data_IF_139798466707
#
_entry.id   IF_139798466707
#
_cell.length_a   1.000
_cell.length_b   1.000
_cell.length_c   1.000
_cell.angle_alpha   90.00
_cell.angle_beta   90.00
_cell.angle_gamma   90.00
#
_symmetry.space_group_name_H-M   'P 1'
#
loop_
_entity.id
_entity.type
_entity.pdbx_description
1 polymer ?
#
# COMPACT_ATOMS: atom_id res chain seq x y z
N UNK A 1 4.16 -2.45 -44.80
CA UNK A 1 4.32 -3.88 -44.04
C UNK A 1 5.90 -4.11 -43.24
N UNK A 2 7.27 -3.21 -43.61
CA UNK A 2 8.56 -3.38 -43.18
C UNK A 2 8.56 -3.09 -42.20
N UNK A 3 7.73 -1.79 -41.53
CA UNK A 3 7.91 -1.70 -39.75
C UNK A 3 6.94 -2.50 -38.89
N UNK A 4 5.67 -3.29 -39.50
CA UNK A 4 4.90 -3.86 -38.49
C UNK A 4 5.40 -4.61 -37.53
N UNK A 5 6.50 -5.27 -38.20
CA UNK A 5 6.71 -6.15 -37.29
C UNK A 5 7.67 -5.19 -35.66
N UNK A 6 8.58 -4.39 -36.50
CA UNK A 6 9.07 -3.59 -35.22
C UNK A 6 8.35 -3.10 -34.41
N UNK A 7 6.80 -2.27 -34.91
CA UNK A 7 6.06 -1.77 -33.70
C UNK A 7 5.03 -3.30 -32.95
N UNK A 8 5.35 -3.84 -33.57
CA UNK A 8 4.45 -5.21 -32.94
C UNK A 8 5.60 -5.85 -31.50
N UNK A 9 6.69 -5.70 -31.63
CA UNK A 9 7.51 -6.35 -31.25
C UNK A 9 8.24 -4.60 -29.82
N UNK A 10 8.10 -3.88 -30.19
CA UNK A 10 8.18 -2.88 -29.44
C UNK A 10 6.85 -3.01 -28.08
N UNK A 11 5.63 -2.83 -28.95
CA UNK A 11 4.34 -2.65 -28.05
C UNK A 11 4.39 -4.10 -27.52
N UNK A 12 4.99 -5.39 -27.71
CA UNK A 12 5.18 -6.87 -26.82
C UNK A 12 6.20 -6.23 -25.25
N UNK A 13 6.98 -5.72 -25.40
CA UNK A 13 7.79 -5.08 -24.80
C UNK A 13 7.29 -3.98 -24.01
N UNK A 14 6.83 -2.83 -23.94
CA UNK A 14 6.00 -2.58 -23.41
C UNK A 14 4.62 -2.51 -22.70
N UNK A 15 4.13 -3.42 -23.09
CA UNK A 15 2.98 -4.44 -22.40
C UNK A 15 3.37 -5.32 -21.61
N UNK A 16 5.07 -5.66 -21.95
CA UNK A 16 5.57 -6.95 -20.31
C UNK A 16 6.11 -5.67 -19.25
N UNK A 17 6.14 -4.31 -19.70
CA UNK A 17 6.54 -3.70 -18.49
C UNK A 17 5.82 -3.14 -17.62
N UNK A 18 4.40 -3.20 -17.95
CA UNK A 18 3.54 -3.19 -17.40
C UNK A 18 2.76 -3.84 -16.46
N UNK A 19 3.10 -5.10 -16.27
CA UNK A 19 2.82 -6.19 -15.44
C UNK A 19 3.02 -6.14 -14.14
N UNK A 20 2.03 -5.92 -13.01
CA UNK A 20 2.05 -5.82 -12.04
C UNK A 20 3.48 -6.99 -11.21
N UNK A 21 4.65 -6.77 -10.64
CA UNK A 21 4.97 -7.83 -9.82
C UNK A 21 4.25 -8.42 -9.16
N UNK A 22 3.47 -7.86 -8.49
CA UNK A 22 2.81 -9.05 -7.05
C UNK A 22 2.42 -10.29 -7.88
N UNK A 23 2.38 -11.28 -7.84
CA UNK A 23 1.28 -12.38 -8.11
C UNK A 23 0.07 -12.32 -7.61
N UNK A 24 -0.94 -13.08 -7.77
CA UNK A 24 -2.76 -13.14 -7.42
C UNK A 24 -2.35 -13.31 -5.75
N UNK A 25 -1.58 -14.22 -4.86
CA UNK A 25 -1.85 -14.75 -3.70
C UNK A 25 -1.15 -13.34 -3.06
N UNK A 26 0.06 -12.98 -3.63
CA UNK A 26 0.71 -11.83 -2.83
C UNK A 26 -0.46 -10.62 -2.75
N UNK A 27 -1.01 -10.43 -3.65
CA UNK A 27 -2.20 -9.56 -3.64
C UNK A 27 -3.32 -9.77 -2.71
N UNK A 28 -3.95 -11.19 -2.62
CA UNK A 28 -4.62 -11.51 -1.04
C UNK A 28 -4.33 -11.84 0.00
N UNK A 29 -2.71 -11.67 -0.17
CA UNK A 29 -2.54 -11.39 1.27
C UNK A 29 -2.49 -9.71 1.67
N UNK A 30 -2.07 -9.24 1.11
CA UNK A 30 -2.17 -7.64 1.56
C UNK A 30 -3.58 -7.22 1.80
N UNK A 31 -4.33 -7.49 0.99
CA UNK A 31 -6.11 -7.49 1.06
C UNK A 31 -6.96 -8.48 2.30
N UNK A 32 -5.99 -9.20 2.70
CA UNK A 32 -6.67 -10.23 3.45
C UNK A 32 -5.49 -10.14 4.71
N UNK A 33 -4.80 -11.17 5.55
CA UNK A 33 -4.54 -11.24 6.88
C UNK A 33 -3.21 -10.24 7.11
N UNK A 34 -2.86 -9.46 5.96
CA UNK A 34 -1.87 -8.41 6.52
C UNK A 34 -2.76 -7.04 6.83
N UNK A 35 -3.72 -6.87 6.31
CA UNK A 35 -4.49 -5.55 6.38
C UNK A 35 -5.58 -5.79 7.73
N UNK A 36 -5.83 -6.93 8.46
CA UNK A 36 -6.15 -7.40 9.84
C UNK A 36 -5.80 -6.06 10.61
N UNK A 37 -7.22 -5.44 11.19
CA UNK A 37 -6.88 -4.03 11.97
C UNK A 37 -6.41 -4.48 13.22
N UNK A 38 -5.35 -3.55 13.86
CA UNK A 38 -4.78 -3.57 14.89
C UNK A 38 -4.94 -2.49 16.19
N UNK A 39 -4.87 -3.04 17.63
CA UNK A 39 -5.93 -1.87 17.95
C UNK A 39 -4.36 -1.09 18.27
N UNK A 40 -5.07 0.29 18.18
CA UNK A 40 -3.63 1.74 18.03
C UNK A 40 -3.22 1.41 19.51
N UNK A 41 -1.64 1.91 19.31
CA UNK A 41 -1.00 1.91 20.45
C UNK A 41 -0.05 2.94 20.36
N UNK A 42 0.87 3.62 21.25
CA UNK A 42 1.91 4.50 21.60
C UNK A 42 2.52 3.77 21.52
N UNK A 43 3.75 4.40 20.10
CA UNK A 43 5.19 3.56 19.92
C UNK A 43 6.12 4.85 20.46
N UNK A 44 6.39 5.62 20.36
CA UNK A 44 7.04 6.59 20.69
C UNK A 44 6.77 7.73 20.73
N UNK A 45 7.23 8.93 22.46
CA UNK A 45 7.05 10.15 21.94
C UNK A 45 5.58 10.39 21.79
N UNK A 46 5.89 11.34 20.40
CA UNK A 46 4.50 11.57 19.80
C UNK A 46 3.69 11.09 18.77
N UNK A 47 4.12 9.74 18.66
CA UNK A 47 3.99 8.86 17.70
C UNK A 47 3.36 7.74 18.15
N UNK A 48 2.53 7.29 17.27
CA UNK A 48 1.67 6.15 17.77
C UNK A 48 1.32 5.30 16.08
N UNK A 49 1.01 3.97 16.47
CA UNK A 49 0.88 3.16 15.56
C UNK A 49 -0.56 3.01 15.59
N UNK A 50 -1.04 3.08 14.00
CA UNK A 50 -2.50 3.19 13.83
C UNK A 50 -2.69 1.98 12.60
N UNK A 51 -1.72 1.16 12.78
CA UNK A 51 -1.66 0.08 11.59
C UNK A 51 -2.51 -0.87 11.71
N UNK A 52 -2.30 -2.45 10.68
CA UNK A 52 -2.71 -3.61 10.72
C UNK A 52 -1.40 -4.12 11.40
N UNK A 53 -2.29 -5.82 11.03
CA UNK A 53 -0.85 -6.50 11.62
C UNK A 53 0.29 -6.76 10.82
N UNK A 54 0.65 -6.51 9.53
CA UNK A 54 1.53 -6.93 9.43
C UNK A 54 1.34 -5.56 7.58
N UNK A 55 1.19 -4.34 7.60
CA UNK A 55 0.94 -3.05 7.10
C UNK A 55 0.85 -1.17 8.11
N UNK A 56 2.12 -1.00 7.79
CA UNK A 56 2.13 -0.12 9.18
C UNK A 56 1.56 1.54 8.31
N UNK A 57 1.06 1.83 9.28
CA UNK A 57 0.53 3.79 9.51
C UNK A 57 0.72 4.16 10.41
N UNK A 58 0.85 5.37 11.02
CA UNK A 58 1.38 5.86 11.74
C UNK A 58 1.10 7.45 12.08
N UNK A 59 0.46 8.11 13.21
CA UNK A 59 -0.21 8.99 13.85
C UNK A 59 1.42 10.06 14.02
N UNK A 60 1.39 10.69 14.10
CA UNK A 60 2.21 11.92 14.54
C UNK A 60 1.64 13.35 14.85
N UNK A 61 1.43 12.84 16.38
CA UNK A 61 0.42 13.92 17.72
C UNK A 61 1.11 15.56 17.54
N UNK A 62 0.49 16.70 17.47
CA UNK A 62 1.63 17.85 17.69
C UNK A 62 0.51 18.66 17.86
N UNK A 63 0.76 19.87 18.42
CA UNK A 63 -0.13 21.21 19.08
C UNK A 63 -0.52 21.92 18.03
N UNK A 64 0.08 21.40 16.70
CA UNK A 64 -0.34 22.62 15.77
C UNK A 64 -1.64 21.77 14.68
N UNK A 65 -1.69 20.26 15.01
CA UNK A 65 -2.39 19.69 14.08
C UNK A 65 -1.53 17.65 13.93
N UNK A 66 -2.24 16.86 13.25
CA UNK A 66 -1.75 15.54 13.57
C UNK A 66 -0.87 15.42 11.87
N UNK A 67 -0.11 14.65 11.94
CA UNK A 67 0.34 14.44 10.32
C UNK A 67 0.20 12.60 10.47
N UNK A 68 -0.81 12.42 9.46
CA UNK A 68 -0.95 10.50 8.89
C UNK A 68 0.33 10.03 7.98
N UNK A 69 0.61 9.06 8.56
CA UNK A 69 1.71 8.53 7.84
C UNK A 69 1.31 7.21 7.03
N UNK A 70 1.12 7.05 5.83
CA UNK A 70 0.39 5.79 5.27
C UNK A 70 -1.28 5.76 5.84
N UNK A 71 -1.95 5.16 4.66
CA UNK A 71 -3.53 4.77 4.63
C UNK A 71 -3.77 3.07 4.68
N UNK A 72 -2.62 2.87 4.05
CA UNK A 72 -2.46 1.06 3.70
C UNK A 72 -3.85 1.05 2.77
N UNK A 73 -4.62 -0.26 3.30
CA UNK A 73 -5.21 -0.64 2.32
C UNK A 73 -6.63 -0.47 2.62
N UNK A 74 -8.11 -0.52 1.87
CA UNK A 74 -9.02 -0.54 1.86
C UNK A 74 -9.73 -1.11 3.32
N UNK A 75 -9.37 -1.41 3.48
CA UNK A 75 -9.96 -3.07 4.77
C UNK A 75 -9.28 -2.23 5.97
N UNK A 76 -8.14 -1.08 6.25
CA UNK A 76 -7.85 -0.47 7.29
C UNK A 76 -8.61 0.64 7.77
N UNK A 77 -9.12 1.32 7.29
CA UNK A 77 -10.26 2.06 7.16
C UNK A 77 -10.60 2.75 8.70
N UNK A 78 -11.39 1.47 9.51
CA UNK A 78 -11.84 1.82 10.72
C UNK A 78 -10.70 2.14 11.59
N UNK A 79 -9.03 1.40 11.67
CA UNK A 79 -7.92 1.54 12.63
C UNK A 79 -7.49 3.32 12.46
N UNK A 80 -7.59 3.57 10.97
CA UNK A 80 -6.78 4.73 10.85
C UNK A 80 -7.67 6.01 10.43
N UNK A 81 -7.89 6.38 11.73
CA UNK A 81 -8.77 7.66 12.36
C UNK A 81 -7.84 8.55 12.61
N UNK A 82 -7.59 9.66 12.50
CA UNK A 82 -7.09 11.39 12.58
C UNK A 82 -7.86 11.91 13.41
#
# INVERSE_FOLDING_TARGET
MRYALLIAVAFSVVLSAQTSPLSNDARAQFHGPYSQPEEAFRLIGNIYYVGAKNIASYLIVTPQGNVLIDTGTTEMTSVIKA
#
